data_IF_765820766108
#
_entry.id   IF_765820766108
#
_cell.length_a   1.000
_cell.length_b   1.000
_cell.length_c   1.000
_cell.angle_alpha   90.00
_cell.angle_beta   90.00
_cell.angle_gamma   90.00
#
_symmetry.space_group_name_H-M   'P 1'
#
loop_
_entity.id
_entity.type
_entity.pdbx_description
1 polymer ?
#
# COMPACT_ATOMS: atom_id res chain seq x y z
N UNK A 1 -4.13 3.78 20.01
CA UNK A 1 -2.23 3.49 19.01
C UNK A 1 -2.84 3.42 18.10
N UNK A 2 -1.77 4.44 17.98
CA UNK A 2 -1.89 4.97 16.05
C UNK A 2 -1.53 3.86 15.24
N UNK A 3 -1.87 3.45 14.03
CA UNK A 3 -1.25 2.97 13.29
C UNK A 3 0.28 3.40 12.22
N UNK A 4 1.46 2.99 12.36
CA UNK A 4 2.65 3.19 11.62
C UNK A 4 3.24 2.52 10.48
N UNK A 5 2.69 2.02 10.13
CA UNK A 5 2.24 1.41 8.64
C UNK A 5 0.87 1.02 8.25
N UNK A 6 0.91 0.66 6.93
CA UNK A 6 -0.82 0.19 6.80
C UNK A 6 -0.53 -1.04 5.52
N UNK A 7 -1.33 -1.54 5.46
CA UNK A 7 -1.07 -2.47 3.98
C UNK A 7 -2.49 -1.82 3.09
N UNK A 8 -1.43 -1.54 1.51
CA UNK A 8 -2.29 -0.65 0.52
C UNK A 8 -2.73 -1.59 -0.32
N UNK A 9 -3.78 -1.95 -0.71
CA UNK A 9 -4.19 -2.26 -1.82
C UNK A 9 -4.30 -0.76 -3.06
N UNK A 10 -3.00 -1.38 -4.29
CA UNK A 10 -2.80 -0.41 -5.58
C UNK A 10 -3.07 -0.87 -6.66
N UNK A 11 -2.85 -0.30 -7.49
CA UNK A 11 -2.68 -0.95 -9.02
C UNK A 11 -1.28 -0.69 -9.02
N UNK A 12 -1.10 -2.14 -9.78
CA UNK A 12 0.54 -2.20 -9.79
C UNK A 12 1.08 -2.10 -11.29
N UNK A 13 1.81 -0.66 -11.74
CA UNK A 13 2.49 -0.69 -13.13
C UNK A 13 3.75 -0.94 -13.02
N UNK A 14 4.48 -1.67 -14.01
CA UNK A 14 5.78 -1.43 -14.03
C UNK A 14 6.35 -0.76 -15.05
N UNK A 15 7.82 -0.87 -14.99
CA UNK A 15 8.77 -0.07 -16.21
C UNK A 15 7.82 0.15 -17.33
N UNK A 16 7.27 -0.81 -18.17
CA UNK A 16 7.06 -1.09 -18.97
C UNK A 16 5.99 -0.47 -19.45
N UNK A 17 5.36 0.24 -18.51
CA UNK A 17 3.70 0.81 -18.79
C UNK A 17 2.39 -0.14 -18.63
N UNK A 18 3.14 -1.53 -18.20
CA UNK A 18 1.46 -2.13 -17.99
C UNK A 18 1.16 -2.22 -16.75
N UNK A 19 -0.19 -2.07 -16.87
CA UNK A 19 -1.36 -2.34 -15.44
C UNK A 19 -1.14 -3.64 -14.92
N UNK A 20 -0.53 -4.00 -13.82
CA UNK A 20 -1.19 -5.59 -13.78
C UNK A 20 -2.22 -5.72 -12.49
N UNK A 21 -2.97 -4.71 -12.46
CA UNK A 21 -4.14 -5.31 -11.21
C UNK A 21 -3.72 -4.89 -10.19
N UNK A 22 -4.25 -4.99 -9.30
CA UNK A 22 -5.06 -4.44 -7.83
C UNK A 22 -3.55 -5.64 -7.26
N UNK A 23 -2.58 -5.04 -6.41
CA UNK A 23 -1.77 -5.75 -5.38
C UNK A 23 -1.61 -4.85 -3.97
N UNK A 24 -1.03 -5.89 -3.14
CA UNK A 24 -1.08 -5.47 -1.62
C UNK A 24 0.60 -5.08 -1.54
N UNK A 25 0.83 -3.93 -0.67
CA UNK A 25 1.85 -3.32 -0.49
C UNK A 25 1.69 -3.16 1.13
N UNK A 26 3.10 -3.06 1.76
CA UNK A 26 3.54 -2.60 3.09
C UNK A 26 3.93 -1.00 2.85
N UNK A 27 3.53 -0.01 3.47
CA UNK A 27 4.11 1.31 3.15
C UNK A 27 4.13 2.20 4.82
N UNK A 28 5.25 2.08 5.15
CA UNK A 28 5.04 3.07 6.60
C UNK A 28 4.37 4.64 6.45
N UNK A 29 3.75 4.84 7.25
CA UNK A 29 3.25 6.05 7.23
C UNK A 29 3.40 7.14 7.88
N UNK A 30 3.94 6.75 8.93
CA UNK A 30 4.46 7.39 10.01
C UNK A 30 5.63 6.87 10.75
N UNK A 31 6.49 7.72 11.36
CA UNK A 31 7.94 7.65 11.93
C UNK A 31 7.04 6.61 13.21
N UNK A 32 7.94 5.45 13.80
CA UNK A 32 7.46 5.15 14.58
C UNK A 32 7.80 5.23 15.94
N UNK A 33 8.68 6.47 16.08
CA UNK A 33 9.20 6.74 17.83
C UNK A 33 8.27 8.55 17.71
N UNK A 34 8.22 8.82 16.75
CA UNK A 34 7.64 10.01 17.27
C UNK A 34 6.24 10.55 16.63
N UNK A 35 5.44 9.18 15.77
CA UNK A 35 4.48 9.06 15.23
C UNK A 35 4.20 10.33 14.51
N UNK A 36 5.14 11.29 14.01
CA UNK A 36 4.92 12.39 12.50
C UNK A 36 4.51 11.33 11.20
N UNK A 37 3.50 11.79 10.25
CA UNK A 37 3.55 11.31 8.98
C UNK A 37 4.49 11.54 8.06
N UNK A 38 4.94 10.65 7.75
CA UNK A 38 6.52 10.12 6.75
C UNK A 38 6.52 11.28 5.50
N UNK A 39 7.31 11.76 5.15
CA UNK A 39 7.23 12.63 3.85
C UNK A 39 6.23 12.35 2.79
N UNK A 40 5.51 12.85 1.72
CA UNK A 40 4.15 12.51 0.83
C UNK A 40 3.57 11.82 1.33
N UNK A 41 3.41 11.60 2.95
CA UNK A 41 2.05 10.64 3.41
C UNK A 41 0.97 12.10 3.92
N UNK A 42 -0.38 12.02 3.73
CA UNK A 42 -1.38 12.66 4.55
C UNK A 42 -2.15 11.94 5.39
N UNK A 43 -2.41 12.04 6.77
CA UNK A 43 -3.15 11.18 7.20
C UNK A 43 -3.67 11.98 8.06
N UNK A 44 -5.68 10.92 8.37
CA UNK A 44 -6.04 12.15 9.11
C UNK A 44 -7.49 11.17 9.89
N UNK A 45 -7.96 11.43 10.77
CA UNK A 45 -8.96 11.12 11.23
C UNK A 45 -10.63 11.70 10.35
N UNK A 46 -11.30 10.84 10.03
CA UNK A 46 -12.38 10.88 9.13
C UNK A 46 -13.97 11.78 10.15
N UNK A 47 -13.72 11.95 11.51
CA UNK A 47 -13.98 12.86 12.84
C UNK A 47 -15.74 11.60 13.42
N UNK A 48 -16.26 12.40 13.73
CA UNK A 48 -17.08 11.82 14.55
C UNK A 48 -18.12 10.91 13.62
N UNK A 49 -18.34 9.78 14.31
CA UNK A 49 -19.46 8.25 13.93
C UNK A 49 -20.28 8.31 14.79
N UNK A 50 -21.83 7.58 13.79
CA UNK A 50 -23.18 7.45 14.82
C UNK A 50 -22.42 6.72 16.01
N UNK A 51 -21.49 5.52 15.80
CA UNK A 51 -21.20 4.98 16.86
C UNK A 51 -19.29 4.46 16.55
N UNK A 52 -18.93 3.91 17.56
CA UNK A 52 -17.57 3.25 17.72
C UNK A 52 -16.92 4.21 17.64
N UNK A 53 -16.94 5.35 18.20
CA UNK A 53 -16.18 6.69 18.51
C UNK A 53 -14.80 6.27 18.60
N UNK A 54 -14.70 5.24 19.83
CA UNK A 54 -13.44 4.80 20.56
C UNK A 54 -12.31 4.25 19.24
N UNK A 55 -12.85 4.46 17.91
CA UNK A 55 -11.76 3.45 17.12
C UNK A 55 -11.77 5.11 15.75
N UNK A 56 -9.95 4.68 15.38
CA UNK A 56 -9.62 6.17 15.37
C UNK A 56 -9.50 5.40 13.35
N UNK A 57 -10.77 5.61 12.90
CA UNK A 57 -11.05 5.19 11.64
C UNK A 57 -10.40 6.54 10.77
N UNK A 58 -10.14 6.53 9.53
CA UNK A 58 -8.87 7.54 8.68
C UNK A 58 -9.04 7.38 7.47
N UNK A 59 -8.51 8.61 6.73
CA UNK A 59 -7.67 8.68 5.65
C UNK A 59 -6.26 8.67 5.39
N UNK A 60 -6.01 8.19 4.47
CA UNK A 60 -4.86 8.29 4.22
C UNK A 60 -4.70 8.95 2.39
N UNK A 61 -3.63 9.72 1.95
CA UNK A 61 -3.32 9.93 1.28
C UNK A 61 -1.44 9.64 0.77
N UNK A 62 -1.24 8.91 -0.60
CA UNK A 62 0.15 9.39 -0.98
C UNK A 62 0.67 9.93 -2.02
N UNK A 63 1.54 10.73 -1.89
CA UNK A 63 2.00 12.13 -2.80
C UNK A 63 3.48 11.28 -3.09
N UNK A 64 3.44 10.65 -4.40
CA UNK A 64 4.80 9.92 -4.83
C UNK A 64 5.73 9.25 -4.07
N UNK A 65 5.38 8.85 -2.70
CA UNK A 65 5.47 8.15 -1.91
C UNK A 65 6.48 6.76 -2.26
N UNK A 66 7.80 6.68 -1.97
CA UNK A 66 8.66 5.97 -2.68
C UNK A 66 8.62 4.23 -1.88
N UNK A 67 8.68 3.19 -1.71
CA UNK A 67 9.06 2.39 -0.52
C UNK A 67 9.78 0.76 -1.13
N UNK A 68 10.74 0.39 -0.76
CA UNK A 68 11.55 -0.64 -1.76
C UNK A 68 10.26 -1.70 -2.39
N UNK A 69 10.79 -2.33 -3.24
CA UNK A 69 10.10 -3.08 -4.32
C UNK A 69 9.40 -4.57 -3.11
N UNK A 70 10.49 -4.74 -2.49
CA UNK A 70 10.44 -5.90 -1.51
C UNK A 70 9.06 -5.42 -0.68
N UNK A 71 8.74 -4.34 -0.36
CA UNK A 71 7.13 -3.95 0.39
C UNK A 71 6.41 -4.99 -0.85
N UNK A 72 6.43 -5.53 -1.49
CA UNK A 72 5.23 -5.86 -2.27
C UNK A 72 4.80 -7.12 -1.74
N UNK A 73 3.92 -7.67 -1.33
CA UNK A 73 3.54 -8.52 -0.63
C UNK A 73 3.23 -10.38 -2.07
N UNK A 74 4.09 -10.61 -2.04
CA UNK A 74 4.61 -11.18 -3.31
C UNK A 74 4.72 -13.03 -3.73
N UNK A 75 3.09 -13.08 -2.61
CA UNK A 75 3.61 -14.80 -2.38
C UNK A 75 2.83 -15.49 -3.99
N UNK A 76 1.77 -14.87 -4.24
CA UNK A 76 0.81 -15.38 -5.83
C UNK A 76 1.90 -14.56 -7.09
N UNK A 77 2.51 -13.40 -7.22
CA UNK A 77 2.59 -12.42 -8.14
C UNK A 77 4.40 -11.68 -7.17
N UNK A 78 5.39 -11.36 -8.31
CA UNK A 78 6.29 -10.74 -7.80
C UNK A 78 6.70 -9.95 -9.04
N UNK A 79 7.42 -8.70 -8.68
CA UNK A 79 8.17 -7.61 -9.41
C UNK A 79 9.58 -7.74 -9.53
N UNK A 80 10.20 -8.29 -10.27
CA UNK A 80 11.65 -8.91 -10.60
C UNK A 80 12.72 -7.14 -10.43
N UNK A 81 13.96 -7.20 -9.67
CA UNK A 81 14.86 -6.11 -9.46
C UNK A 81 14.85 -5.09 -10.92
N UNK A 82 14.87 -6.22 -12.25
CA UNK A 82 14.85 -5.81 -13.15
C UNK A 82 13.49 -5.03 -13.86
N UNK A 83 12.55 -4.98 -12.72
CA UNK A 83 11.18 -4.37 -13.39
C UNK A 83 10.16 -5.60 -14.17
N UNK A 84 10.24 -6.92 -13.83
CA UNK A 84 9.59 -7.71 -14.68
C UNK A 84 8.40 -7.91 -13.99
N UNK A 85 6.74 -8.36 -14.64
CA UNK A 85 6.28 -8.84 -13.49
C UNK A 85 6.28 -10.49 -13.99
N UNK A 86 6.47 -11.23 -12.29
CA UNK A 86 6.14 -12.74 -12.74
C UNK A 86 5.14 -12.93 -11.93
N UNK A 87 3.97 -13.66 -12.25
CA UNK A 87 3.20 -14.57 -11.75
C UNK A 87 2.99 -15.92 -11.40
N UNK A 88 2.82 -16.88 -10.40
CA UNK A 88 2.66 -18.20 -10.07
C UNK A 88 1.22 -18.31 -11.31
N UNK A 89 0.50 -17.45 -11.17
CA UNK A 89 -1.28 -17.91 -11.48
C UNK A 89 -1.08 -17.74 -13.19
N UNK A 90 -0.85 -18.25 -13.95
CA UNK A 90 -0.82 -18.31 -15.38
C UNK A 90 -2.03 -17.16 -16.00
N UNK A 91 -3.38 -17.64 -15.86
CA UNK A 91 -4.40 -17.15 -15.91
C UNK A 91 -5.03 -15.47 -15.18
N UNK A 92 -4.75 -14.66 -16.09
CA UNK A 92 -4.73 -13.26 -15.67
C UNK A 92 -5.96 -13.00 -15.12
N UNK A 93 -6.99 -13.32 -15.32
CA UNK A 93 -8.57 -13.73 -14.80
C UNK A 93 -8.90 -14.09 -13.53
N UNK A 94 -7.73 -15.15 -13.08
CA UNK A 94 -7.91 -15.33 -11.83
C UNK A 94 -6.67 -14.65 -10.46
N UNK A 95 -6.06 -13.61 -10.95
CA UNK A 95 -5.09 -13.15 -10.25
C UNK A 95 -5.55 -12.34 -9.54
N UNK A 96 -7.01 -11.64 -9.11
CA UNK A 96 -7.84 -10.71 -8.54
C UNK A 96 -9.14 -11.31 -8.18
#
# INVERSE_FOLDING_TARGET
KQATHTVTFAQLITPDGVNHGLHVFIVPVRDPDTLVPLPGVTVGDLGEKMGLNGVDNGFVIFNNVKIPRENLLNKMADVTPDGKYVSRIKDQSKRF
#
